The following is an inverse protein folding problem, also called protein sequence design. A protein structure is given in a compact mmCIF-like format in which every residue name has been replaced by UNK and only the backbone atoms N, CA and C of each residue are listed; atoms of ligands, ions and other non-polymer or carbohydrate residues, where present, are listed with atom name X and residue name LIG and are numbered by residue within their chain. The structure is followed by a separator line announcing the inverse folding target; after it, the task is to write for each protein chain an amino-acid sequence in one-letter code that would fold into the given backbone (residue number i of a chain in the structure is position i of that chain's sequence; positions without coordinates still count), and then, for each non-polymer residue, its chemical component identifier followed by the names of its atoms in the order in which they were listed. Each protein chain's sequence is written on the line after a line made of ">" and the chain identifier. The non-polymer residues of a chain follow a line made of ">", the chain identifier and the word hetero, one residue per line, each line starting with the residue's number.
data_IF_607884540720
#
_entry.id   IF_607884540720
#
_cell.length_a   1.000
_cell.length_b   1.000
_cell.length_c   1.000
_cell.angle_alpha   90.00
_cell.angle_beta   90.00
_cell.angle_gamma   90.00
#
_symmetry.space_group_name_H-M   'P 1'
#
loop_
_entity.id
_entity.type
_entity.pdbx_description
1 polymer ?
#
# COMPACT_ATOMS: atom_id res chain seq x y z
N UNK A 1 20.62 7.78 14.90
CA UNK A 1 19.67 8.30 14.45
C UNK A 1 19.07 7.19 13.05
N UNK A 2 17.72 6.71 12.66
CA UNK A 2 17.76 5.68 11.98
C UNK A 2 17.54 7.39 10.41
N UNK A 3 17.99 6.77 9.52
CA UNK A 3 17.73 8.21 8.74
C UNK A 3 16.14 7.80 8.40
N UNK A 4 15.62 8.47 8.54
CA UNK A 4 13.79 8.94 8.23
C UNK A 4 13.75 8.65 6.72
N UNK A 5 13.20 7.11 7.16
CA UNK A 5 13.18 6.39 5.52
C UNK A 5 11.88 7.12 5.23
N UNK A 6 12.06 7.85 4.29
CA UNK A 6 10.41 8.67 3.82
C UNK A 6 10.14 7.36 2.82
N UNK A 7 8.82 6.93 3.85
CA UNK A 7 8.14 5.86 2.70
C UNK A 7 7.32 6.58 2.11
N UNK A 8 6.15 6.54 0.54
CA UNK A 8 5.20 7.26 0.29
C UNK A 8 4.22 5.97 -0.40
N UNK A 9 3.76 6.18 -0.17
CA UNK A 9 2.41 5.15 -0.52
C UNK A 9 1.20 5.72 -1.87
N UNK A 10 0.86 5.20 -2.79
CA UNK A 10 0.03 5.77 -3.98
C UNK A 10 -0.64 4.79 -4.47
N UNK A 11 -2.09 4.76 -4.52
CA UNK A 11 -3.08 4.29 -4.91
C UNK A 11 -3.43 4.43 -6.52
N UNK A 12 -3.27 3.55 -7.30
CA UNK A 12 -3.74 3.31 -8.63
C UNK A 12 -4.58 2.49 -9.00
N UNK A 13 -6.26 3.05 -9.70
CA UNK A 13 -7.44 2.64 -9.77
C UNK A 13 -7.45 2.49 -11.51
N UNK A 14 -7.15 3.62 -11.80
CA UNK A 14 -7.07 3.82 -13.30
C UNK A 14 -6.00 5.18 -13.65
N UNK A 15 -6.21 5.25 -15.10
CA UNK A 15 -5.54 6.40 -15.52
C UNK A 15 -6.08 7.95 -14.98
N UNK A 16 -7.38 7.90 -14.04
CA UNK A 16 -8.27 9.26 -14.11
C UNK A 16 -7.90 8.91 -12.24
N UNK A 17 -7.51 7.94 -11.99
CA UNK A 17 -8.07 7.76 -10.24
C UNK A 17 -6.65 7.65 -9.89
N UNK A 18 -5.41 8.01 -9.08
CA UNK A 18 -5.04 8.28 -9.11
C UNK A 18 -4.34 8.70 -7.63
N UNK A 19 -4.70 8.14 -6.48
CA UNK A 19 -4.57 8.97 -5.18
C UNK A 19 -3.35 8.39 -3.87
N UNK A 20 -2.46 9.60 -3.35
CA UNK A 20 -1.76 9.50 -2.84
C UNK A 20 -2.15 8.83 -1.77
N UNK A 21 -2.17 7.88 -1.05
CA UNK A 21 -2.12 7.69 0.64
C UNK A 21 -1.49 8.23 1.66
N UNK A 22 -2.36 9.45 2.47
CA UNK A 22 -2.15 9.93 3.50
C UNK A 22 -1.53 9.11 4.38
N UNK A 23 -0.18 8.51 4.82
CA UNK A 23 0.34 7.89 6.15
C UNK A 23 0.59 8.73 7.44
N UNK A 24 0.27 7.92 8.38
CA UNK A 24 0.46 8.50 9.66
C UNK A 24 1.42 8.28 10.05
N UNK A 25 2.31 9.20 10.20
CA UNK A 25 3.78 8.70 10.69
C UNK A 25 4.20 8.88 12.08
N UNK A 26 3.19 9.96 13.05
CA UNK A 26 2.90 9.97 14.14
C UNK A 26 2.41 8.61 14.76
N UNK A 27 2.12 7.73 14.30
CA UNK A 27 1.62 6.20 14.72
C UNK A 27 2.42 5.29 14.29
N UNK A 28 3.47 5.32 13.72
CA UNK A 28 4.67 4.37 13.17
C UNK A 28 4.35 3.35 14.99
N UNK A 29 4.54 1.88 14.53
CA UNK A 29 5.09 1.35 15.52
C UNK A 29 5.78 0.16 15.20
N UNK A 30 6.93 -0.56 15.73
CA UNK A 30 7.86 -1.36 15.76
C UNK A 30 7.24 -2.50 16.42
N UNK A 31 7.05 -3.65 15.80
CA UNK A 31 6.65 -5.19 16.64
C UNK A 31 7.19 -6.12 15.96
N UNK A 32 7.73 -6.88 16.31
CA UNK A 32 8.43 -8.41 15.97
C UNK A 32 9.49 -7.84 14.99
N UNK A 33 9.93 -6.89 15.08
CA UNK A 33 10.85 -6.64 14.14
C UNK A 33 10.75 -5.86 12.72
N UNK A 34 9.22 -5.85 12.58
CA UNK A 34 8.41 -4.88 11.81
C UNK A 34 8.43 -3.12 12.19
N UNK A 35 8.29 -2.84 10.99
CA UNK A 35 8.10 -1.66 10.88
C UNK A 35 6.28 -1.17 10.42
N UNK A 36 5.58 -0.94 11.13
CA UNK A 36 4.13 -0.99 10.54
C UNK A 36 3.94 0.99 10.16
N UNK A 37 3.46 1.45 9.20
CA UNK A 37 3.31 2.66 8.56
C UNK A 37 1.56 2.51 8.51
N UNK A 38 0.49 3.28 8.97
CA UNK A 38 -0.84 3.20 9.47
C UNK A 38 -0.89 3.76 8.17
N UNK A 39 -2.03 4.06 7.61
CA UNK A 39 -2.53 4.84 5.90
C UNK A 39 -3.66 4.73 5.77
N UNK A 40 -3.85 6.18 5.09
CA UNK A 40 -5.33 6.11 3.87
C UNK A 40 -5.40 6.70 2.54
N UNK A 41 -6.51 5.82 2.01
CA UNK A 41 -6.37 6.53 0.32
C UNK A 41 -7.96 6.11 -0.01
N UNK A 42 -8.44 7.47 -0.52
CA UNK A 42 -9.46 7.31 -1.02
C UNK A 42 -9.54 6.53 -2.16
N UNK A 43 -10.57 6.14 -2.57
CA UNK A 43 -10.78 5.50 -4.23
C UNK A 43 -12.66 5.51 -5.09
N UNK A 44 -12.48 5.76 -5.85
CA UNK A 44 -14.03 5.28 -6.25
C UNK A 44 -14.14 3.68 -6.47
N UNK A 45 -14.83 4.07 -6.09
CA UNK A 45 -15.61 2.70 -5.65
C UNK A 45 -15.84 1.61 -6.41
N UNK A 46 -16.20 2.15 -8.04
CA UNK A 46 -16.56 1.41 -9.28
C UNK A 46 -15.66 1.28 -9.93
N UNK A 47 -14.26 1.38 -10.36
CA UNK A 47 -13.24 0.73 -10.73
C UNK A 47 -12.82 -0.47 -10.85
N UNK A 48 -11.87 -1.22 -11.39
CA UNK A 48 -11.70 -2.66 -11.17
C UNK A 48 -10.04 -3.03 -10.96
N UNK A 49 -9.55 -2.10 -11.47
CA UNK A 49 -7.36 -2.24 -10.76
C UNK A 49 -7.29 -1.88 -9.46
N UNK A 50 -6.51 -2.19 -8.72
CA UNK A 50 -6.37 -1.28 -7.10
C UNK A 50 -4.65 -2.00 -7.36
N UNK A 51 -3.91 -0.80 -8.16
CA UNK A 51 -2.54 -1.23 -7.43
C UNK A 51 -1.91 -0.28 -6.50
N UNK A 52 -1.21 -0.98 -5.05
CA UNK A 52 -0.49 0.21 -4.56
C UNK A 52 0.71 0.40 -4.82
N UNK A 53 0.90 0.95 -5.17
CA UNK A 53 2.89 1.57 -5.37
C UNK A 53 3.14 2.10 -4.32
N UNK A 54 4.07 1.63 -3.16
CA UNK A 54 4.53 2.12 -1.80
C UNK A 54 6.40 2.21 -2.64
N UNK A 55 7.43 3.24 -1.98
CA UNK A 55 8.44 3.69 -2.26
C UNK A 55 8.96 4.43 -1.30
N UNK A 56 10.30 3.88 -0.97
CA UNK A 56 10.62 4.28 0.13
C UNK A 56 12.52 5.28 -0.38
N UNK A 57 12.13 6.42 -0.08
CA UNK A 57 12.96 7.35 -0.51
C UNK A 57 14.89 6.68 -0.42
N UNK A 58 15.28 6.22 0.52
CA UNK A 58 16.42 6.08 1.26
C UNK A 58 17.09 4.69 0.17
N UNK A 59 16.49 4.17 -0.55
CA UNK A 59 17.36 2.57 -0.96
C UNK A 59 17.66 2.84 -1.99
N UNK A 60 17.13 3.90 -3.22
CA UNK A 60 17.58 4.26 -4.77
C UNK A 60 16.62 3.37 -5.62
N UNK A 61 15.48 3.38 -5.01
CA UNK A 61 14.29 3.89 -6.02
C UNK A 61 13.52 1.62 -7.22
N UNK A 62 13.52 1.39 -6.35
CA UNK A 62 12.60 -0.14 -6.35
C UNK A 62 11.33 -0.15 -5.77
N UNK A 63 10.60 1.69 -5.86
CA UNK A 63 9.07 1.23 -6.23
C UNK A 63 8.46 0.01 -6.08
N UNK A 64 7.53 -0.72 -4.92
CA UNK A 64 6.68 -2.03 -5.21
C UNK A 64 5.68 -1.75 -5.60
N UNK A 65 5.19 -2.56 -6.37
CA UNK A 65 3.93 -3.21 -6.73
C UNK A 65 3.20 -3.87 -5.89
N UNK A 66 1.75 -3.59 -5.75
CA UNK A 66 1.29 -4.23 -4.56
C UNK A 66 -0.34 -4.29 -5.10
N UNK A 67 -0.57 -5.72 -5.83
CA UNK A 67 -2.07 -5.88 -6.74
C UNK A 67 -3.08 -5.91 -5.50
N UNK A 68 -3.83 -5.07 -5.29
CA UNK A 68 -4.82 -5.22 -3.87
C UNK A 68 -5.84 -6.08 -4.97
N UNK A 69 -6.58 -7.13 -3.86
CA UNK A 69 -7.75 -8.11 -4.24
C UNK A 69 -9.23 -6.90 -3.78
N UNK A 70 -9.06 -6.30 -4.27
CA UNK A 70 -10.35 -5.03 -3.73
C UNK A 70 -11.19 -5.01 -5.02
N UNK A 71 -12.46 -5.14 -4.52
CA UNK A 71 -13.87 -5.29 -5.89
C UNK A 71 -14.01 -3.91 -6.28
N UNK A 72 -14.38 -4.30 -7.13
CA UNK A 72 -15.93 -2.73 -7.69
C UNK A 72 -16.79 -3.22 -6.79
N UNK A 73 -17.69 -1.85 -5.91
CA UNK A 73 -18.18 -2.16 -5.00
C UNK A 73 -17.97 -2.80 -4.11
N UNK A 74 -17.11 -2.71 -2.80
CA UNK A 74 -16.95 -3.35 -1.76
C UNK A 74 -18.34 -3.64 -0.86
N UNK A 75 -18.06 -4.90 -0.61
CA UNK A 75 -19.42 -5.14 0.78
C UNK A 75 -18.66 -5.14 1.72
N UNK A 76 -19.89 -5.18 2.86
CA UNK A 76 -19.30 -5.16 4.26
C UNK A 76 -18.87 -6.12 4.61
N UNK A 77 -18.04 -7.35 3.76
CA UNK A 77 -16.77 -7.99 4.62
C UNK A 77 -15.65 -7.50 3.86
N UNK A 78 -15.68 -6.22 2.75
CA UNK A 78 -13.76 -5.60 2.81
C UNK A 78 -14.13 -4.80 3.53
N UNK A 79 -15.06 -4.65 4.64
CA UNK A 79 -14.83 -3.87 6.23
C UNK A 79 -13.92 -4.30 7.42
N UNK A 80 -13.58 -5.52 6.88
CA UNK A 80 -13.01 -6.51 8.12
C UNK A 80 -11.67 -6.01 7.51
N UNK A 81 -10.11 -6.38 8.02
CA UNK A 81 -8.59 -6.46 7.35
C UNK A 81 -8.58 -7.48 6.33
N UNK A 82 -8.17 -7.38 5.40
CA UNK A 82 -7.53 -8.43 4.26
C UNK A 82 -6.48 -9.35 5.35
N UNK A 83 -6.20 -10.23 4.68
CA UNK A 83 -4.89 -11.43 4.56
C UNK A 83 -3.58 -10.58 4.39
N UNK A 84 -2.56 -10.81 4.97
CA UNK A 84 -1.40 -9.96 4.42
C UNK A 84 -1.29 -10.29 3.18
N UNK A 85 -0.86 -9.18 2.40
CA UNK A 85 0.08 -9.54 1.16
C UNK A 85 1.21 -8.51 0.66
N UNK A 86 2.00 -9.17 -0.43
CA UNK A 86 3.22 -8.74 -0.34
C UNK A 86 3.61 -8.22 -1.81
N UNK A 87 4.19 -7.30 -1.98
CA UNK A 87 4.93 -6.98 -3.26
C UNK A 87 5.87 -8.07 -3.83
N UNK A 88 5.54 -8.69 -5.70
CA UNK A 88 6.10 -9.51 -6.08
C UNK A 88 6.91 -8.66 -7.06
N UNK A 89 6.23 -7.13 -7.78
CA UNK A 89 7.14 -6.85 -8.65
C UNK A 89 7.80 -5.28 -7.91
N UNK A 90 9.30 -4.96 -8.50
CA UNK A 90 9.91 -3.84 -8.46
C UNK A 90 8.62 -2.68 -9.92
N UNK A 91 9.19 -1.44 -9.55
CA UNK A 91 8.34 -0.61 -10.75
C UNK A 91 9.24 -0.70 -11.86
N UNK A 92 10.26 -1.13 -11.87
CA UNK A 92 10.67 -1.57 -12.86
C UNK A 92 10.77 -3.25 -13.54
N UNK A 93 9.73 -3.81 -13.23
CA UNK A 93 8.99 -4.76 -13.60
C UNK A 93 9.84 -5.98 -13.32
N UNK A 94 10.92 -5.86 -12.51
CA UNK A 94 11.79 -6.55 -11.65
C UNK A 94 11.30 -7.52 -10.58
N UNK A 95 11.77 -8.74 -9.91
CA UNK A 95 11.24 -9.46 -9.42
C UNK A 95 11.57 -9.00 -7.43
N UNK A 96 10.65 -8.60 -6.79
CA UNK A 96 11.54 -8.24 -5.23
C UNK A 96 11.62 -9.28 -4.80
N UNK A 97 13.08 -9.24 -4.25
CA UNK A 97 13.31 -10.13 -3.12
C UNK A 97 12.92 -10.53 -2.25
N UNK A 98 12.39 -11.69 -1.41
CA UNK A 98 12.21 -11.87 -0.30
C UNK A 98 12.01 -11.11 0.94
N UNK A 99 13.54 -11.02 1.10
CA UNK A 99 13.86 -10.28 2.22
C UNK A 99 13.57 -8.63 2.24
N UNK A 100 13.17 -7.64 1.06
CA UNK A 100 12.69 -6.32 0.75
C UNK A 100 11.29 -6.38 0.46
N UNK A 101 10.34 -7.38 0.68
CA UNK A 101 9.33 -7.58 0.30
C UNK A 101 8.66 -6.56 0.75
N UNK A 102 7.45 -5.30 0.92
CA UNK A 102 6.79 -4.48 1.12
C UNK A 102 5.37 -5.68 1.97
N UNK A 103 5.27 -5.38 2.82
CA UNK A 103 3.92 -6.01 2.76
C UNK A 103 2.54 -4.78 3.46
N UNK A 104 1.43 -5.35 3.01
CA UNK A 104 -0.10 -4.70 3.41
C UNK A 104 -0.68 -5.26 4.13
N UNK A 105 -2.08 -4.92 4.80
CA UNK A 105 -3.17 -5.29 4.63
C UNK A 105 -3.93 -4.35 4.72
N UNK A 106 -4.97 -4.43 3.95
CA UNK A 106 -6.23 -3.26 3.63
C UNK A 106 -7.55 -3.85 4.33
N UNK A 107 -7.89 -2.53 4.18
CA UNK A 107 -9.93 -2.59 5.09
C UNK A 107 -10.36 -1.74 4.11
N UNK A 108 -12.03 -1.66 3.52
CA UNK A 108 -12.24 -0.80 3.32
C UNK A 108 -13.05 0.41 4.11
N UNK A 109 -13.68 1.21 4.12
CA UNK A 109 -14.51 2.37 5.07
C UNK A 109 -15.33 3.24 4.56
N UNK A 110 -16.49 2.90 4.25
CA UNK A 110 -17.51 3.74 3.49
C UNK A 110 -16.87 5.20 3.47
N UNK A 111 -16.86 6.44 3.07
CA UNK A 111 -17.32 7.59 2.94
C UNK A 111 -18.24 8.24 4.22
N UNK A 112 -18.66 8.78 5.24
CA UNK A 112 -19.77 9.01 5.84
C UNK A 112 -19.99 10.58 5.19
#
# INVERSE_FOLDING_TARGET
>A
EPSAQTLHASLYANDRDNRYALLDYDKITTRDGFVFVPGRATLLSQTFNRDLLVSIESEGGASQFIKLKLRAKPTKDDEAWSDWMTATERADLSPVPEGERIAVRYRVQPEK
#
